data_IF_219074734208
#
_entry.id   IF_219074734208
#
_cell.length_a   1.000
_cell.length_b   1.000
_cell.length_c   1.000
_cell.angle_alpha   90.00
_cell.angle_beta   90.00
_cell.angle_gamma   90.00
#
_symmetry.space_group_name_H-M   'P 1'
#
loop_
_entity.id
_entity.type
_entity.pdbx_description
1 polymer ?
#
# COMPACT_ATOMS: atom_id res chain seq x y z
N UNK A 1 -3.19 16.20 7.99
CA UNK A 1 -2.54 14.84 7.81
C UNK A 1 -0.85 15.29 8.15
N UNK A 2 -0.22 15.10 9.04
CA UNK A 2 1.13 15.17 9.13
C UNK A 2 1.98 14.28 8.12
N UNK A 3 1.66 13.30 8.04
CA UNK A 3 2.65 12.31 7.58
C UNK A 3 2.51 12.26 5.82
N UNK A 4 2.22 13.34 4.79
CA UNK A 4 1.72 13.20 3.49
C UNK A 4 1.13 14.39 3.44
N UNK A 5 -0.03 14.39 2.12
CA UNK A 5 -0.58 15.53 2.00
C UNK A 5 -1.09 16.13 3.05
N UNK A 6 -1.39 16.93 3.22
CA UNK A 6 -1.58 17.99 4.34
C UNK A 6 -3.42 18.05 4.02
N UNK A 7 -4.38 18.08 4.73
CA UNK A 7 -5.40 19.04 4.44
C UNK A 7 -5.28 20.25 4.48
N UNK A 8 -5.24 20.97 3.10
CA UNK A 8 -4.96 22.22 2.92
C UNK A 8 -6.27 23.00 2.48
N UNK A 9 -6.38 23.56 2.81
CA UNK A 9 -7.23 24.76 2.12
C UNK A 9 -7.09 25.59 0.85
N UNK A 10 -7.29 25.39 0.37
CA UNK A 10 -7.26 25.75 -1.59
C UNK A 10 -8.03 26.64 -1.97
N UNK A 11 -8.58 26.83 -0.98
CA UNK A 11 -9.73 28.55 -1.68
C UNK A 11 -9.03 29.73 -1.24
N UNK A 12 -7.63 29.68 -1.36
CA UNK A 12 -6.46 31.27 -0.86
C UNK A 12 -5.73 31.31 -1.98
N UNK A 13 -5.41 30.10 -2.09
CA UNK A 13 -3.70 30.40 -3.38
C UNK A 13 -3.49 29.15 -4.50
N UNK A 14 -3.30 30.02 -6.06
CA UNK A 14 -2.94 28.90 -7.03
C UNK A 14 -1.93 27.71 -6.69
N UNK A 15 -2.23 27.07 -6.59
CA UNK A 15 -1.43 25.30 -6.40
C UNK A 15 -1.27 24.72 -7.75
N UNK A 16 -0.25 23.76 -8.16
CA UNK A 16 -0.28 22.67 -8.90
C UNK A 16 0.86 21.57 -8.11
N UNK A 17 0.40 20.45 -8.10
CA UNK A 17 1.24 19.85 -7.70
C UNK A 17 1.08 18.76 -8.00
N UNK A 18 2.01 17.70 -8.26
CA UNK A 18 2.27 16.04 -8.63
C UNK A 18 2.45 15.60 -7.48
N UNK A 19 1.70 14.18 -7.75
CA UNK A 19 2.00 13.39 -6.82
C UNK A 19 1.94 11.89 -7.06
N UNK A 20 2.78 10.74 -6.54
CA UNK A 20 2.86 9.20 -7.21
C UNK A 20 1.93 8.63 -6.12
N UNK A 21 1.23 9.08 -5.39
CA UNK A 21 -0.46 8.14 -5.16
C UNK A 21 -1.24 7.96 -6.28
N UNK A 22 -1.93 6.81 -5.96
CA UNK A 22 -2.83 6.41 -6.79
C UNK A 22 -4.01 7.02 -6.58
N UNK A 23 -4.27 7.78 -5.77
CA UNK A 23 -5.42 7.99 -5.14
C UNK A 23 -5.36 9.19 -4.54
N UNK A 24 -6.53 10.14 -5.04
CA UNK A 24 -7.09 11.82 -4.33
C UNK A 24 -8.03 12.07 -4.16
N UNK A 25 -8.13 12.86 -2.91
CA UNK A 25 -9.17 13.07 -2.08
C UNK A 25 -9.64 14.68 -2.66
N UNK A 26 -11.03 15.33 -2.60
CA UNK A 26 -11.13 16.55 -2.83
C UNK A 26 -12.61 16.67 -2.17
N UNK A 27 -13.17 17.82 -1.20
CA UNK A 27 -14.12 17.54 -0.59
C UNK A 27 -14.81 19.61 -1.17
N UNK A 28 -16.13 19.42 -0.60
CA UNK A 28 -17.04 20.69 -0.26
C UNK A 28 -17.14 20.24 1.09
N UNK A 29 -18.28 21.41 1.09
CA UNK A 29 -18.98 21.70 2.03
C UNK A 29 -20.59 20.28 2.28
N UNK A 30 -20.56 19.87 1.09
CA UNK A 30 -21.65 19.36 0.52
C UNK A 30 -21.26 17.95 0.01
N UNK A 31 -20.46 17.77 -0.35
CA UNK A 31 -19.71 16.00 -0.98
C UNK A 31 -18.42 16.33 -0.93
N UNK A 32 -18.05 14.95 -0.79
CA UNK A 32 -16.72 14.42 -1.08
C UNK A 32 -16.40 13.44 -1.91
N UNK A 33 -15.20 13.70 -2.89
CA UNK A 33 -14.56 12.90 -3.97
C UNK A 33 -13.76 12.44 -3.79
N UNK A 34 -13.61 10.98 -4.16
CA UNK A 34 -13.02 10.02 -4.28
C UNK A 34 -11.93 10.00 -5.52
N UNK A 35 -10.74 10.29 -5.54
CA UNK A 35 -10.30 9.77 -7.58
C UNK A 35 -9.45 8.54 -7.13
N UNK A 36 -9.18 7.70 -7.72
CA UNK A 36 -8.23 6.51 -8.32
C UNK A 36 -7.82 6.54 -9.77
N UNK A 37 -6.92 6.46 -9.87
CA UNK A 37 -5.97 5.92 -11.21
C UNK A 37 -4.83 4.68 -11.19
N UNK A 38 -4.83 3.78 -12.39
CA UNK A 38 -4.21 2.78 -12.38
C UNK A 38 -2.78 3.87 -13.55
N UNK A 39 -2.97 5.42 -13.65
CA UNK A 39 -1.38 5.42 -14.20
C UNK A 39 -0.44 5.60 -13.56
N UNK A 40 1.03 5.15 -14.40
CA UNK A 40 2.48 5.06 -14.10
C UNK A 40 3.41 6.20 -13.72
N UNK A 41 2.58 6.99 -14.62
CA UNK A 41 4.19 8.54 -15.10
C UNK A 41 4.18 8.33 -16.32
N UNK A 42 5.04 9.15 -16.83
CA UNK A 42 5.89 9.19 -17.68
C UNK A 42 6.98 7.37 -18.18
N UNK A 43 7.22 7.25 -16.39
CA UNK A 43 8.36 6.60 -17.14
C UNK A 43 9.75 7.00 -17.40
N UNK A 44 10.29 7.73 -16.82
CA UNK A 44 11.24 8.46 -16.27
C UNK A 44 12.59 7.21 -16.06
N UNK A 45 13.50 7.06 -16.48
CA UNK A 45 14.23 6.41 -16.23
C UNK A 45 14.88 6.19 -14.31
N UNK A 46 14.50 7.72 -14.04
CA UNK A 46 15.30 7.46 -12.78
C UNK A 46 14.40 7.64 -11.52
N UNK A 47 12.94 7.59 -11.80
CA UNK A 47 12.04 7.21 -11.15
C UNK A 47 11.06 8.59 -10.36
N UNK A 48 11.91 9.53 -10.63
CA UNK A 48 11.52 10.80 -10.43
C UNK A 48 9.77 11.43 -10.91
N UNK A 49 9.38 10.55 -12.18
CA UNK A 49 8.40 11.24 -12.46
C UNK A 49 7.19 10.17 -12.75
N UNK A 50 7.36 9.42 -11.46
CA UNK A 50 5.83 8.28 -11.40
C UNK A 50 4.88 9.16 -10.92
N UNK A 51 4.40 10.54 -11.17
CA UNK A 51 3.46 11.41 -11.01
C UNK A 51 1.91 10.58 -12.03
N UNK A 52 1.44 10.01 -10.66
CA UNK A 52 0.11 9.72 -10.77
C UNK A 52 -1.24 9.98 -10.84
N UNK A 53 -1.05 11.49 -9.97
CA UNK A 53 -1.98 12.39 -9.52
C UNK A 53 -1.47 13.71 -9.89
N UNK A 54 -2.39 14.32 -10.66
CA UNK A 54 -1.85 16.06 -10.64
C UNK A 54 -2.72 16.57 -10.20
N UNK A 55 -2.43 17.62 -9.50
CA UNK A 55 -3.41 18.17 -8.38
C UNK A 55 -3.40 19.61 -8.98
N UNK A 56 -4.46 20.53 -9.32
CA UNK A 56 -4.27 21.67 -9.81
C UNK A 56 -5.26 23.17 -8.51
N UNK A 57 -4.92 23.73 -8.28
CA UNK A 57 -5.49 25.04 -8.03
C UNK A 57 -5.93 26.14 -8.29
N UNK A 58 -6.23 26.75 -9.44
CA UNK A 58 -6.46 28.20 -10.19
C UNK A 58 -7.07 29.05 -9.51
N UNK A 59 -6.73 30.50 -9.46
CA UNK A 59 -7.77 31.60 -9.38
C UNK A 59 -8.81 31.40 -10.81
N UNK A 60 -10.28 31.72 -10.49
CA UNK A 60 -11.01 32.28 -11.32
C UNK A 60 -12.36 33.65 -10.64
N UNK A 61 -12.85 33.86 -11.85
CA UNK A 61 -13.02 35.25 -11.83
C UNK A 61 -14.55 34.72 -10.20
N UNK A 62 -14.73 34.17 -9.75
CA UNK A 62 -15.58 33.22 -9.17
C UNK A 62 -15.06 32.65 -7.71
N UNK A 63 -13.70 32.72 -7.75
CA UNK A 63 -12.86 32.16 -6.62
C UNK A 63 -11.85 31.20 -7.09
N UNK A 64 -11.61 30.21 -6.36
CA UNK A 64 -10.63 29.40 -6.55
C UNK A 64 -11.21 27.88 -7.10
N UNK A 65 -10.82 27.15 -7.96
CA UNK A 65 -11.15 25.74 -8.74
C UNK A 65 -10.05 24.84 -8.17
N UNK A 66 -10.49 23.90 -7.87
CA UNK A 66 -9.32 22.73 -7.45
C UNK A 66 -10.04 21.38 -8.46
N UNK A 67 -8.67 20.51 -9.24
CA UNK A 67 -9.31 20.01 -10.08
C UNK A 67 -7.87 18.79 -9.80
N UNK A 68 -8.34 17.16 -9.67
CA UNK A 68 -7.52 16.30 -9.82
C UNK A 68 -7.77 15.75 -11.44
N UNK A 69 -6.27 15.04 -11.36
CA UNK A 69 -6.36 14.45 -12.95
C UNK A 69 -5.35 13.22 -12.51
N UNK A 70 -5.44 12.23 -13.72
CA UNK A 70 -4.19 10.95 -13.59
C UNK A 70 -2.85 12.11 -14.25
N UNK A 71 -1.59 11.09 -13.68
CA UNK A 71 -0.95 11.24 -14.97
C UNK A 71 -0.92 10.77 -16.18
N UNK A 72 0.41 10.63 -16.43
CA UNK A 72 0.49 9.99 -17.73
C UNK A 72 0.47 8.48 -17.95
N UNK A 73 -0.19 7.90 -18.60
CA UNK A 73 0.24 6.27 -19.34
C UNK A 73 0.91 6.38 -20.27
N UNK A 74 1.94 5.26 -19.54
CA UNK A 74 2.78 4.57 -21.47
C UNK A 74 1.89 3.85 -21.77
N UNK A 75 1.42 4.25 -23.08
CA UNK A 75 1.44 3.17 -24.37
C UNK A 75 1.78 1.74 -24.54
N UNK A 76 2.94 2.00 -24.83
CA UNK A 76 4.18 1.37 -25.08
C UNK A 76 5.37 1.80 -24.71
N UNK A 77 6.68 1.22 -24.18
CA UNK A 77 7.96 1.60 -23.56
C UNK A 77 8.66 1.77 -25.07
N UNK A 78 9.53 2.47 -25.39
CA UNK A 78 10.51 3.16 -25.81
C UNK A 78 11.23 1.68 -26.55
N UNK A 79 11.66 1.19 -25.94
CA UNK A 79 11.90 0.03 -26.66
C UNK A 79 11.59 -1.77 -26.34
N UNK A 80 10.07 -1.56 -26.44
CA UNK A 80 9.53 -2.52 -26.52
C UNK A 80 9.60 -3.46 -27.74
N UNK A 81 9.29 -4.67 -27.49
CA UNK A 81 9.67 -5.56 -28.59
C UNK A 81 8.30 -5.09 -29.54
N UNK A 82 8.31 -5.56 -30.64
CA UNK A 82 7.16 -5.52 -31.59
C UNK A 82 6.17 -6.15 -31.66
N UNK A 83 5.64 -7.26 -30.70
CA UNK A 83 4.67 -8.22 -30.55
C UNK A 83 4.24 -7.95 -29.15
N UNK A 84 4.86 -6.74 -28.36
CA UNK A 84 4.39 -5.92 -27.16
C UNK A 84 2.87 -5.63 -27.08
N UNK A 85 2.05 -6.26 -26.04
CA UNK A 85 0.84 -5.88 -26.23
C UNK A 85 0.85 -4.93 -24.65
N UNK A 86 -0.15 -3.67 -24.59
CA UNK A 86 -0.21 -2.81 -23.22
C UNK A 86 -0.89 -4.10 -22.20
N UNK A 87 -0.32 -4.37 -21.24
CA UNK A 87 -0.96 -5.43 -20.15
C UNK A 87 -2.76 -4.47 -19.65
N UNK A 88 -2.11 -3.43 -19.39
CA UNK A 88 -3.81 -2.68 -19.04
C UNK A 88 -3.95 -1.41 -19.80
N UNK A 89 -5.49 -1.11 -19.52
CA UNK A 89 -6.07 -0.53 -20.03
C UNK A 89 -6.19 1.01 -18.90
N UNK A 90 -5.75 2.44 -19.52
CA UNK A 90 -6.01 3.59 -18.50
C UNK A 90 -7.39 3.05 -17.90
N UNK A 91 -7.15 3.55 -16.68
CA UNK A 91 -8.43 3.38 -15.99
C UNK A 91 -8.31 4.63 -15.19
N UNK A 92 -9.54 5.68 -14.97
CA UNK A 92 -9.84 6.43 -13.91
C UNK A 92 -11.08 5.79 -13.41
N UNK A 93 -11.45 5.97 -11.86
CA UNK A 93 -12.56 6.10 -11.03
C UNK A 93 -12.91 7.02 -10.38
N UNK A 94 -14.34 7.33 -10.48
CA UNK A 94 -14.18 8.19 -9.51
C UNK A 94 -15.71 8.01 -8.52
N UNK A 95 -15.44 8.17 -7.18
CA UNK A 95 -17.30 8.01 -6.16
C UNK A 95 -17.14 9.16 -5.57
N UNK A 96 -18.09 10.05 -5.96
CA UNK A 96 -18.96 10.76 -4.61
C UNK A 96 -19.70 10.04 -3.56
N UNK A 97 -19.13 10.74 -2.25
CA UNK A 97 -19.94 10.36 -1.38
C UNK A 97 -20.55 11.61 -0.35
N UNK A 98 -21.42 11.71 0.34
CA UNK A 98 -22.43 12.56 1.05
C UNK A 98 -21.09 12.09 2.65
N UNK A 99 -22.04 12.51 3.60
CA UNK A 99 -21.58 11.81 5.16
C UNK A 99 -21.86 11.09 5.26
N UNK A 100 -21.01 9.91 5.44
CA UNK A 100 -20.70 8.72 5.51
C UNK A 100 -19.86 8.53 7.05
N UNK A 101 -19.80 8.79 7.86
CA UNK A 101 -19.73 8.42 9.20
C UNK A 101 -20.75 9.21 10.04
N UNK A 102 -21.58 9.88 9.65
CA UNK A 102 -22.82 10.36 10.14
C UNK A 102 -21.75 11.16 11.39
N UNK A 103 -21.16 11.91 11.29
CA UNK A 103 -20.32 12.66 12.08
C UNK A 103 -20.93 14.32 11.83
N UNK A 104 -21.63 14.76 10.76
CA UNK A 104 -22.76 15.70 10.38
C UNK A 104 -21.60 16.57 9.64
N UNK A 105 -20.47 16.09 9.22
CA UNK A 105 -19.94 16.83 8.17
C UNK A 105 -19.25 16.54 6.67
N UNK A 106 -18.63 17.01 5.95
CA UNK A 106 -18.58 16.21 4.64
C UNK A 106 -17.02 16.71 4.48
N UNK A 107 -16.00 15.74 5.13
CA UNK A 107 -14.63 15.89 4.54
C UNK A 107 -14.02 14.72 4.18
N UNK A 108 -12.90 14.92 4.42
CA UNK A 108 -11.73 13.95 3.66
C UNK A 108 -12.36 11.98 3.68
N UNK A 109 -12.55 11.96 5.40
CA UNK A 109 -12.92 10.93 5.61
C UNK A 109 -13.81 9.98 4.93
N UNK A 110 -15.06 10.67 4.70
CA UNK A 110 -16.21 10.18 3.61
C UNK A 110 -15.86 9.92 2.11
N UNK A 111 -14.37 10.71 2.10
CA UNK A 111 -13.66 10.39 0.49
C UNK A 111 -12.82 8.75 0.94
N UNK A 112 -12.55 8.91 2.04
CA UNK A 112 -11.81 7.76 1.86
C UNK A 112 -12.69 6.55 2.22
N UNK A 113 -13.97 6.75 2.83
CA UNK A 113 -15.06 5.64 2.97
C UNK A 113 -15.13 4.71 1.86
N UNK A 114 -15.35 6.35 1.00
CA UNK A 114 -16.31 6.00 -0.85
C UNK A 114 -15.11 5.15 -1.68
N UNK A 115 -13.88 5.61 -1.40
CA UNK A 115 -12.82 4.91 -2.09
C UNK A 115 -12.39 3.78 -2.33
N UNK A 116 -12.88 3.05 -0.68
CA UNK A 116 -12.89 1.56 -0.70
C UNK A 116 -13.79 0.68 -1.64
N UNK A 117 -14.49 1.34 -2.23
CA UNK A 117 -15.27 0.52 -3.24
C UNK A 117 -14.97 0.90 -4.39
N UNK A 118 -13.96 1.87 -4.94
CA UNK A 118 -13.38 1.76 -6.36
C UNK A 118 -11.72 1.29 -6.22
N UNK A 119 -11.05 1.27 -5.31
CA UNK A 119 -10.25 1.14 -5.44
C UNK A 119 -9.65 -0.20 -5.79
N UNK A 120 -8.57 -0.85 -6.02
CA UNK A 120 -8.51 -2.32 -6.58
C UNK A 120 -7.52 -2.63 -5.32
N UNK A 121 -8.14 -3.95 -4.45
CA UNK A 121 -7.43 -4.47 -3.41
C UNK A 121 -6.16 -6.03 -3.95
N UNK A 122 -5.57 -5.74 -3.53
CA UNK A 122 -4.50 -6.96 -3.37
C UNK A 122 -5.06 -8.45 -3.25
N UNK A 123 -4.37 -9.18 -3.55
CA UNK A 123 -5.19 -10.67 -3.96
C UNK A 123 -5.06 -10.91 -2.59
N UNK A 124 -6.14 -11.81 -1.98
CA UNK A 124 -6.01 -11.70 -0.34
C UNK A 124 -6.60 -10.89 0.63
N UNK A 125 -7.13 -9.72 0.02
CA UNK A 125 -6.79 -8.51 0.86
C UNK A 125 -8.64 -8.91 1.78
N UNK A 126 -9.81 -9.75 0.80
CA UNK A 126 -10.83 -9.70 1.44
C UNK A 126 -10.40 -10.83 3.02
N UNK A 127 -9.12 -11.70 3.35
CA UNK A 127 -9.06 -12.38 4.10
C UNK A 127 -8.70 -11.62 5.34
N UNK A 128 -8.29 -10.46 4.98
CA UNK A 128 -7.12 -9.64 6.01
C UNK A 128 -8.10 -9.07 7.36
N UNK A 129 -9.44 -8.77 6.88
CA UNK A 129 -9.85 -8.99 8.67
C UNK A 129 -9.64 -9.65 9.41
N UNK A 130 -9.91 -10.90 9.18
CA UNK A 130 -9.81 -12.27 9.47
C UNK A 130 -8.07 -12.56 10.31
N UNK A 131 -7.06 -11.51 10.05
CA UNK A 131 -6.15 -12.47 10.33
C UNK A 131 -5.80 -11.57 11.19
N UNK A 132 -4.38 -12.41 12.23
CA UNK A 132 -3.93 -11.55 13.32
C UNK A 132 -2.57 -11.53 12.35
N UNK A 133 -2.09 -10.27 12.20
CA UNK A 133 -0.63 -9.69 11.14
C UNK A 133 0.17 -9.70 12.20
N UNK A 134 1.44 -10.21 12.08
CA UNK A 134 2.50 -10.12 12.74
C UNK A 134 3.85 -9.80 11.33
N UNK A 135 4.80 -9.00 12.24
CA UNK A 135 6.02 -8.75 11.52
C UNK A 135 7.12 -9.40 12.55
N UNK A 136 7.54 -10.17 12.49
CA UNK A 136 8.95 -11.03 13.12
C UNK A 136 9.75 -10.71 12.72
N UNK A 137 10.98 -10.10 13.34
CA UNK A 137 12.68 -9.56 13.14
C UNK A 137 12.97 -10.76 13.60
N UNK A 138 13.81 -11.81 12.27
CA UNK A 138 14.56 -12.82 12.84
C UNK A 138 16.27 -12.70 13.53
N UNK A 139 16.73 -11.91 12.24
CA UNK A 139 17.84 -11.68 12.45
C UNK A 139 18.65 -10.09 12.09
N UNK A 140 18.38 -9.20 13.32
CA UNK A 140 18.57 -7.77 13.05
C UNK A 140 19.91 -7.24 13.01
N UNK A 141 20.72 -7.06 12.39
CA UNK A 141 22.20 -6.34 12.57
C UNK A 141 23.13 -7.40 13.16
N UNK A 142 23.23 -9.19 12.36
CA UNK A 142 23.78 -10.05 13.02
C UNK A 142 23.64 -10.42 14.53
N UNK A 143 22.33 -10.08 14.65
CA UNK A 143 21.83 -10.80 16.40
C UNK A 143 20.70 -11.89 15.81
N UNK A 144 20.21 -12.51 16.37
CA UNK A 144 19.28 -13.01 16.69
C UNK A 144 18.44 -12.99 17.54
N UNK A 145 16.87 -12.70 17.00
CA UNK A 145 16.41 -12.04 18.08
C UNK A 145 14.93 -12.86 18.30
N UNK A 146 14.40 -13.53 17.59
CA UNK A 146 13.33 -14.78 17.60
C UNK A 146 13.84 -16.04 16.46
N UNK A 147 14.13 -17.01 17.32
CA UNK A 147 14.55 -18.15 16.86
C UNK A 147 13.28 -18.75 15.80
N UNK A 148 13.44 -19.23 14.76
CA UNK A 148 11.89 -19.97 14.18
C UNK A 148 10.96 -20.67 15.10
N UNK A 149 11.78 -21.70 16.00
CA UNK A 149 10.47 -22.64 16.59
C UNK A 149 10.20 -21.59 17.85
N UNK A 150 10.68 -20.45 18.05
CA UNK A 150 10.16 -19.95 19.08
C UNK A 150 8.98 -18.57 18.54
N UNK A 151 8.77 -18.45 17.71
CA UNK A 151 8.16 -18.18 16.14
C UNK A 151 6.72 -18.59 16.38
N UNK A 152 6.93 -20.45 16.08
CA UNK A 152 6.00 -21.08 15.86
C UNK A 152 5.30 -21.60 17.28
N UNK A 153 5.86 -21.25 18.75
CA UNK A 153 5.03 -21.32 19.87
C UNK A 153 4.51 -19.94 20.38
N UNK A 154 4.80 -19.12 19.76
CA UNK A 154 3.94 -17.76 20.26
C UNK A 154 2.84 -17.79 18.65
N UNK A 155 2.79 -18.29 17.58
CA UNK A 155 1.97 -18.57 16.25
C UNK A 155 0.91 -19.25 17.48
N UNK A 156 1.46 -20.82 18.02
CA UNK A 156 0.43 -21.73 18.67
C UNK A 156 -0.69 -20.87 19.88
N UNK A 157 -0.07 -19.64 20.46
CA UNK A 157 -0.47 -19.55 22.00
C UNK A 157 -1.26 -18.58 21.00
N UNK A 158 -1.26 -17.39 19.77
CA UNK A 158 -2.15 -16.58 20.09
C UNK A 158 -3.12 -16.99 18.82
N UNK A 159 -3.11 -18.47 18.23
CA UNK A 159 -4.26 -19.13 17.77
C UNK A 159 -4.84 -19.55 18.57
N UNK A 160 -5.05 -19.84 19.99
CA UNK A 160 -5.51 -20.69 21.18
C UNK A 160 -5.93 -18.91 22.24
N UNK A 161 -5.31 -18.26 22.24
CA UNK A 161 -5.55 -16.52 22.87
C UNK A 161 -6.84 -15.69 21.84
N UNK A 162 -6.88 -16.69 20.26
CA UNK A 162 -8.10 -15.78 19.51
C UNK A 162 -9.37 -16.70 18.88
N UNK A 163 -8.87 -17.72 19.50
CA UNK A 163 -10.45 -19.15 19.19
C UNK A 163 -9.92 -19.30 17.58
N UNK A 164 -8.58 -19.44 17.36
CA UNK A 164 -8.48 -20.16 15.89
C UNK A 164 -8.47 -19.07 14.75
N UNK A 165 -8.35 -17.86 15.33
CA UNK A 165 -8.02 -16.92 14.10
C UNK A 165 -6.86 -17.33 12.87
N UNK A 166 -6.67 -17.07 12.06
CA UNK A 166 -5.50 -17.52 11.10
C UNK A 166 -4.79 -16.41 11.39
N UNK A 167 -3.63 -16.44 10.89
CA UNK A 167 -2.51 -15.77 11.06
C UNK A 167 -1.28 -15.65 9.66
N UNK A 168 -1.21 -14.07 9.39
CA UNK A 168 -0.11 -13.71 8.65
C UNK A 168 1.05 -13.40 9.16
N UNK A 169 1.84 -14.11 8.95
CA UNK A 169 3.60 -13.66 9.61
C UNK A 169 4.74 -13.23 8.61
N UNK A 170 4.82 -12.12 8.50
CA UNK A 170 5.75 -11.44 7.76
C UNK A 170 7.17 -11.86 8.36
N UNK A 171 8.06 -12.80 8.08
CA UNK A 171 8.80 -12.98 8.23
C UNK A 171 10.28 -11.99 7.96
N UNK A 172 11.08 -11.24 8.76
CA UNK A 172 11.61 -10.51 7.99
C UNK A 172 13.43 -10.64 8.91
N UNK A 173 14.35 -10.98 7.71
CA UNK A 173 15.79 -11.62 8.00
C UNK A 173 15.79 -12.79 8.43
N UNK A 174 15.36 -13.89 7.56
CA UNK A 174 15.24 -15.33 7.57
C UNK A 174 16.54 -15.69 6.97
N UNK A 175 16.86 -15.40 5.69
CA UNK A 175 18.42 -15.45 5.16
C UNK A 175 19.53 -15.31 5.78
N UNK A 176 20.20 -16.29 5.56
CA UNK A 176 22.05 -16.13 5.88
C UNK A 176 21.90 -15.85 7.12
N UNK A 177 22.54 -14.02 6.78
CA UNK A 177 23.32 -13.26 8.12
C UNK A 177 22.22 -12.47 8.32
N UNK A 178 21.30 -12.22 8.04
CA UNK A 178 19.43 -11.60 8.76
C UNK A 178 19.23 -10.32 7.69
N UNK A 179 19.02 -9.34 8.11
CA UNK A 179 18.53 -8.05 7.61
C UNK A 179 19.83 -7.38 7.24
N UNK A 180 19.74 -7.19 6.14
CA UNK A 180 20.19 -5.75 5.43
C UNK A 180 21.83 -6.58 5.32
N UNK A 181 22.10 -7.79 5.16
CA UNK A 181 22.93 -8.78 4.97
C UNK A 181 23.13 -9.60 3.68
N UNK A 182 24.65 -9.92 2.94
CA UNK A 182 24.29 -11.10 2.46
C UNK A 182 23.37 -11.26 0.94
N UNK A 183 22.94 -9.89 0.48
CA UNK A 183 21.58 -9.93 -0.54
C UNK A 183 22.64 -10.02 -1.70
N UNK A 184 22.46 -10.44 -2.73
CA UNK A 184 20.64 -10.90 -2.47
C UNK A 184 20.34 -12.87 -2.83
N UNK A 185 21.61 -13.28 -1.67
CA UNK A 185 21.86 -14.55 -1.40
C UNK A 185 20.21 -14.96 -0.49
N UNK A 186 18.95 -15.48 -1.28
CA UNK A 186 17.47 -15.55 -0.43
C UNK A 186 17.42 -16.88 0.05
N UNK A 187 18.16 -17.85 -1.16
CA UNK A 187 18.67 -19.01 -0.95
C UNK A 187 18.46 -19.89 0.43
N UNK A 188 19.63 -19.33 1.21
CA UNK A 188 20.24 -19.44 2.10
C UNK A 188 19.63 -19.26 3.17
N UNK A 189 19.08 -20.24 4.41
CA UNK A 189 18.57 -19.83 5.57
C UNK A 189 19.21 -19.87 6.95
N UNK A 190 19.51 -18.72 7.21
CA UNK A 190 20.24 -18.34 8.51
C UNK A 190 19.88 -19.45 9.61
N UNK A 191 21.37 -20.02 9.83
CA UNK A 191 21.67 -20.63 10.65
C UNK A 191 21.54 -19.88 12.53
N UNK A 192 21.46 -18.71 12.31
CA UNK A 192 21.30 -18.59 13.63
C UNK A 192 19.52 -18.82 14.27
N UNK A 193 18.77 -18.30 13.49
CA UNK A 193 17.42 -17.94 14.26
C UNK A 193 17.12 -19.84 13.97
N UNK A 194 17.78 -20.99 13.38
CA UNK A 194 17.46 -22.39 13.53
C UNK A 194 17.61 -23.01 12.15
N UNK A 195 17.94 -22.50 11.48
CA UNK A 195 18.65 -23.00 10.15
C UNK A 195 17.35 -23.46 9.38
N UNK A 196 17.51 -24.18 8.02
CA UNK A 196 16.15 -24.82 7.33
C UNK A 196 15.43 -25.49 7.72
N UNK A 197 15.82 -26.80 8.76
CA UNK A 197 14.46 -27.63 9.49
C UNK A 197 13.84 -26.86 10.38
N UNK A 198 14.27 -25.81 11.00
CA UNK A 198 13.70 -25.18 11.75
C UNK A 198 12.51 -24.04 11.59
N UNK A 199 12.70 -23.55 9.96
CA UNK A 199 11.99 -22.76 9.12
C UNK A 199 11.23 -23.95 8.50
N UNK A 200 11.66 -24.67 7.74
CA UNK A 200 10.34 -25.87 7.71
C UNK A 200 9.43 -26.28 8.24
N UNK A 201 9.71 -26.79 9.86
CA UNK A 201 8.79 -27.18 10.68
C UNK A 201 8.30 -25.78 11.37
N UNK A 202 8.65 -24.51 11.14
CA UNK A 202 7.62 -23.33 11.00
C UNK A 202 6.76 -23.28 10.15
N UNK A 203 7.39 -22.95 9.04
CA UNK A 203 5.92 -22.89 7.77
C UNK A 203 4.92 -24.59 7.92
N UNK A 204 5.55 -25.56 8.23
CA UNK A 204 4.64 -26.80 8.27
C UNK A 204 3.71 -26.70 9.06
N UNK A 205 4.30 -26.50 10.57
CA UNK A 205 3.27 -26.42 11.32
C UNK A 205 2.21 -25.04 11.75
N UNK A 206 2.54 -24.21 11.35
CA UNK A 206 2.04 -23.11 11.11
C UNK A 206 0.91 -22.97 10.27
N UNK A 207 1.07 -23.60 9.00
CA UNK A 207 0.50 -23.93 7.85
C UNK A 207 -1.24 -24.82 8.63
N UNK A 208 -1.00 -25.07 9.61
CA UNK A 208 -1.96 -26.50 10.09
C UNK A 208 -2.88 -25.60 11.15
N UNK A 209 -2.25 -24.01 11.83
CA UNK A 209 -3.38 -23.34 12.20
C UNK A 209 -3.84 -21.77 11.47
#
# INVERSE_FOLDING_TARGET
>A
NKNGDTIQDLTTTSQEETKKYMYGFLNTANYAASFWTNAYGDGSVDGSDNNRIHKQTKETATGFVTTLSSGAWTYRPFDAPEDYTTGETPEVKVKFSKDSNDDNRVDWQDAAIGFRSIMNNPMGAEKVPELVNQRIPFNFASQATNPFLVTLDESKRIYNLTDGLGQMNLLKGYQNEGHDSAHPDYGAIGQRPGGEQALNQLIDEGHKL
#
